data_IF_950591765618
#
_entry.id   IF_950591765618
#
_cell.length_a   1.000
_cell.length_b   1.000
_cell.length_c   1.000
_cell.angle_alpha   90.00
_cell.angle_beta   90.00
_cell.angle_gamma   90.00
#
_symmetry.space_group_name_H-M   'P 1'
#
loop_
_entity.id
_entity.type
_entity.pdbx_description
1 polymer ?
#
# COMPACT_ATOMS: atom_id res chain seq x y z
N UNK A 1 -4.31 23.53 11.39
CA UNK A 1 -4.95 22.26 12.81
C UNK A 1 -4.80 21.17 11.35
N UNK A 2 -4.48 20.23 12.16
CA UNK A 2 -3.81 19.13 11.15
C UNK A 2 -5.64 17.98 10.38
N UNK A 3 -5.41 17.98 9.67
CA UNK A 3 -6.90 17.72 9.02
C UNK A 3 -6.86 16.21 9.41
N UNK A 4 -7.68 15.57 10.31
CA UNK A 4 -7.49 14.03 10.30
C UNK A 4 -8.16 13.34 8.47
N UNK A 5 -7.38 13.27 7.90
CA UNK A 5 -7.48 12.73 6.56
C UNK A 5 -7.88 11.43 6.82
N UNK A 6 -9.42 11.32 6.84
CA UNK A 6 -10.03 9.73 6.98
C UNK A 6 -8.83 9.10 6.28
N UNK A 7 -8.74 7.83 7.66
CA UNK A 7 -7.41 6.66 7.66
C UNK A 7 -7.73 6.30 5.95
N UNK A 8 -6.91 6.52 5.14
CA UNK A 8 -6.05 5.89 4.04
C UNK A 8 -5.20 4.99 4.02
N UNK A 9 -5.32 3.74 3.54
CA UNK A 9 -4.39 2.78 3.46
C UNK A 9 -4.17 3.17 1.98
N UNK A 10 -2.78 3.15 1.86
CA UNK A 10 -1.84 3.61 0.50
C UNK A 10 -1.32 2.31 -0.14
N UNK A 11 -1.62 1.44 -0.76
CA UNK A 11 -1.09 -0.21 -1.05
C UNK A 11 -0.08 0.25 -1.99
N UNK A 12 1.31 -0.07 -2.38
CA UNK A 12 1.88 0.55 -3.07
C UNK A 12 2.64 -1.18 -3.68
N UNK A 13 2.25 -1.36 -5.11
CA UNK A 13 2.50 -2.74 -5.25
C UNK A 13 4.03 -2.53 -6.26
N UNK A 14 4.30 -1.01 -6.41
CA UNK A 14 5.76 -1.51 -7.28
C UNK A 14 5.93 0.04 -6.56
N UNK A 15 7.27 0.05 -6.09
CA UNK A 15 7.60 1.25 -4.94
C UNK A 15 8.93 0.45 -4.71
N UNK A 16 9.92 1.56 -4.32
CA UNK A 16 11.51 1.42 -3.84
C UNK A 16 11.53 0.32 -2.85
N UNK A 17 10.33 -0.02 -1.61
CA UNK A 17 10.74 -1.02 -0.66
C UNK A 17 9.55 -2.23 -1.14
N UNK A 18 9.17 -2.35 -2.61
CA UNK A 18 8.39 -3.22 -2.87
C UNK A 18 6.74 -3.28 -2.63
N UNK A 19 6.09 -4.31 -2.81
CA UNK A 19 4.70 -4.36 -2.32
C UNK A 19 4.26 -4.41 -0.80
N UNK A 20 3.96 -3.16 -0.24
CA UNK A 20 3.51 -2.49 0.68
C UNK A 20 2.46 -1.61 1.27
N UNK A 21 1.43 -1.89 2.06
CA UNK A 21 0.74 -0.95 2.67
C UNK A 21 0.95 -0.04 3.80
N UNK A 22 1.05 1.03 3.23
CA UNK A 22 1.14 2.27 4.41
C UNK A 22 0.18 2.70 4.44
N UNK A 23 -0.35 3.57 5.78
CA UNK A 23 -1.32 4.10 6.63
C UNK A 23 -0.99 5.63 6.36
N UNK A 24 0.20 6.21 5.82
CA UNK A 24 0.60 7.44 5.66
C UNK A 24 0.63 8.19 3.87
N UNK A 25 0.43 9.53 3.70
CA UNK A 25 0.72 9.89 2.34
C UNK A 25 2.16 10.12 2.47
N UNK A 26 2.91 10.59 3.34
CA UNK A 26 4.07 11.45 3.41
C UNK A 26 5.00 9.81 3.02
N UNK A 27 5.39 8.85 3.83
CA UNK A 27 5.96 7.61 2.93
C UNK A 27 5.42 6.90 2.00
N UNK A 28 4.08 6.43 1.96
CA UNK A 28 3.60 6.95 0.49
C UNK A 28 4.33 7.77 -0.83
N UNK A 29 4.39 9.02 -0.52
CA UNK A 29 5.08 9.30 -1.33
C UNK A 29 6.75 9.62 -1.77
N UNK A 30 7.10 9.29 -0.37
CA UNK A 30 8.65 9.29 -0.27
C UNK A 30 9.22 7.99 -1.50
N UNK A 31 8.27 6.73 -1.02
CA UNK A 31 8.43 5.66 -2.03
C UNK A 31 7.88 5.31 -3.10
N UNK A 32 6.97 6.50 -3.85
CA UNK A 32 6.64 6.13 -5.03
C UNK A 32 6.86 7.82 -5.97
N UNK A 33 7.75 8.88 -5.27
CA UNK A 33 7.68 10.12 -6.17
C UNK A 33 9.14 9.77 -6.82
N UNK A 34 10.08 8.72 -6.72
CA UNK A 34 11.50 8.87 -6.92
C UNK A 34 11.29 7.35 -7.08
N UNK A 35 10.26 6.69 -7.83
CA UNK A 35 10.60 5.28 -8.56
C UNK A 35 9.77 5.92 -9.99
N UNK A 36 10.38 5.55 -11.15
CA UNK A 36 9.71 5.72 -12.17
C UNK A 36 9.08 4.66 -12.29
N UNK A 37 7.70 4.05 -12.88
CA UNK A 37 6.55 3.46 -13.11
C UNK A 37 6.20 2.28 -11.62
N UNK A 38 6.19 3.49 -10.79
CA UNK A 38 5.21 3.20 -9.44
C UNK A 38 3.61 3.06 -9.55
N UNK A 39 3.44 1.85 -8.84
CA UNK A 39 2.06 2.09 -8.88
C UNK A 39 1.34 1.66 -7.47
N UNK A 40 0.49 2.38 -7.12
CA UNK A 40 0.05 2.94 -6.06
C UNK A 40 -1.65 3.36 -5.82
N UNK A 41 -2.18 2.27 -5.32
CA UNK A 41 -3.73 2.75 -5.16
C UNK A 41 -4.09 3.06 -3.77
N UNK A 42 -4.85 4.04 -3.58
CA UNK A 42 -5.68 4.18 -2.17
C UNK A 42 -7.01 3.64 -1.84
N UNK A 43 -7.47 2.96 -0.52
CA UNK A 43 -7.99 2.34 -0.46
C UNK A 43 -8.64 2.71 1.03
N UNK A 44 -9.91 2.52 1.54
CA UNK A 44 -10.62 2.86 2.86
C UNK A 44 -10.34 1.55 3.51
N UNK A 45 -10.37 0.15 3.32
CA UNK A 45 -10.15 -0.70 3.89
C UNK A 45 -9.02 -1.33 4.05
N UNK A 46 -8.27 -1.95 5.03
CA UNK A 46 -6.97 -2.57 5.10
C UNK A 46 -6.93 -4.12 3.99
N UNK A 47 -8.55 -4.40 3.66
CA UNK A 47 -8.66 -5.96 2.93
C UNK A 47 -8.46 -5.27 1.74
N UNK A 48 -9.02 -4.63 1.15
CA UNK A 48 -9.19 -3.94 -0.52
C UNK A 48 -7.72 -3.56 -0.57
N UNK A 49 -7.09 -3.14 0.21
CA UNK A 49 -5.41 -2.85 -0.10
C UNK A 49 -4.82 -4.09 -0.33
N UNK A 50 -4.92 -5.19 0.46
CA UNK A 50 -4.60 -6.24 0.67
C UNK A 50 -4.59 -7.34 -0.25
N UNK A 51 -5.89 -7.31 -1.35
CA UNK A 51 -6.44 -7.74 -2.13
C UNK A 51 -5.53 -7.20 -3.60
N UNK A 52 -5.60 -6.03 -3.79
CA UNK A 52 -5.01 -5.47 -4.40
C UNK A 52 -3.63 -5.58 -4.68
N UNK A 53 -3.08 -5.80 -3.52
CA UNK A 53 -1.42 -6.16 -3.69
C UNK A 53 -1.19 -7.65 -3.60
N UNK A 54 -2.63 -8.40 -4.07
CA UNK A 54 -2.71 -9.93 -4.01
C UNK A 54 -1.77 -10.73 -2.97
N UNK A 55 -1.65 -9.84 -1.66
CA UNK A 55 -1.30 -10.34 -0.35
C UNK A 55 -2.23 -11.51 0.04
N UNK A 56 -2.65 -12.84 -0.80
CA UNK A 56 -3.33 -13.28 -0.25
C UNK A 56 -2.29 -14.17 0.60
N UNK A 57 -2.21 -14.22 2.18
CA UNK A 57 -1.92 -14.33 2.98
C UNK A 57 -2.17 -15.96 2.61
N UNK A 58 -2.18 -16.78 2.16
CA UNK A 58 -2.59 -18.06 1.40
C UNK A 58 -1.36 -18.85 1.87
N UNK A 59 -0.68 -18.60 2.99
CA UNK A 59 0.57 -19.62 3.53
C UNK A 59 0.05 -20.67 2.50
N UNK A 60 1.44 -21.59 1.64
CA UNK A 60 1.04 -22.67 1.40
C UNK A 60 0.51 -23.73 2.46
N UNK A 61 -0.67 -24.36 2.57
CA UNK A 61 -1.27 -25.66 3.72
C UNK A 61 0.43 -26.67 3.20
N UNK A 62 0.92 -26.24 3.92
CA UNK A 62 2.41 -27.67 4.50
C UNK A 62 1.39 -28.39 4.45
N UNK A 63 1.41 -29.60 3.45
CA UNK A 63 0.95 -31.02 3.14
C UNK A 63 2.22 -31.31 1.95
#
# INVERSE_FOLDING_TARGET
MPKASKAKFYAVSIGKQGPKIYTTWEECKANTSRYPGAKHKSFYTRQEADEWLGISQFEPPQC
#
